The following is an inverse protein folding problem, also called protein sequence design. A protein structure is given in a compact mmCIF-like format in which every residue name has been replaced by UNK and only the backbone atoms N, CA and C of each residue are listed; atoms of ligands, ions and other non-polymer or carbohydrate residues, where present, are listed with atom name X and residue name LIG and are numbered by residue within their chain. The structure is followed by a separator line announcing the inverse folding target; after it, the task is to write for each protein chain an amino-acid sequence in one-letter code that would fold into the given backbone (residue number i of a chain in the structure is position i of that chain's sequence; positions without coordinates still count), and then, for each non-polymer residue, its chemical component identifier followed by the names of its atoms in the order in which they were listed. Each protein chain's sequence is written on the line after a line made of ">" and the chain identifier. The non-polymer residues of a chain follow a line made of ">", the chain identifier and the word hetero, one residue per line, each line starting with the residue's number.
data_IF_148739796029
#
_entry.id   IF_148739796029
#
_cell.length_a   1.000
_cell.length_b   1.000
_cell.length_c   1.000
_cell.angle_alpha   90.00
_cell.angle_beta   90.00
_cell.angle_gamma   90.00
#
_symmetry.space_group_name_H-M   'P 1'
#
loop_
_entity.id
_entity.type
_entity.pdbx_description
1 polymer ?
#
# COMPACT_ATOMS: atom_id res chain seq x y z
N UNK A 1 4.98 -3.02 -22.90
CA UNK A 1 4.63 -4.57 -22.65
C UNK A 1 5.65 -4.63 -20.89
N UNK A 2 4.78 -5.07 -20.14
CA UNK A 2 5.90 -4.94 -18.62
C UNK A 2 7.11 -6.00 -19.02
N UNK A 3 8.16 -5.48 -18.33
CA UNK A 3 9.35 -5.72 -18.80
C UNK A 3 9.72 -7.46 -18.36
N UNK A 4 8.59 -7.50 -17.19
CA UNK A 4 9.07 -8.70 -16.31
C UNK A 4 7.94 -9.96 -16.50
N UNK A 5 7.91 -11.50 -16.42
CA UNK A 5 7.33 -11.74 -16.37
C UNK A 5 5.99 -12.11 -15.26
N UNK A 6 4.75 -12.86 -15.31
CA UNK A 6 3.47 -12.67 -15.02
C UNK A 6 4.22 -13.42 -12.97
N UNK A 7 4.64 -14.18 -13.40
CA UNK A 7 5.57 -14.43 -11.99
C UNK A 7 5.85 -13.81 -11.15
N UNK A 8 7.14 -12.95 -12.15
CA UNK A 8 7.81 -11.84 -11.37
C UNK A 8 7.18 -10.81 -10.42
N UNK A 9 5.76 -10.48 -11.60
CA UNK A 9 4.93 -9.02 -10.65
C UNK A 9 4.45 -10.07 -9.38
N UNK A 10 3.90 -11.14 -9.45
CA UNK A 10 2.91 -11.65 -8.49
C UNK A 10 4.17 -11.48 -7.18
N UNK A 11 5.56 -12.11 -7.37
CA UNK A 11 6.02 -12.23 -6.09
C UNK A 11 6.64 -10.51 -5.72
N UNK A 12 6.59 -9.21 -6.64
CA UNK A 12 6.74 -8.48 -6.43
C UNK A 12 5.73 -7.39 -6.00
N UNK A 13 4.34 -7.57 -5.71
CA UNK A 13 3.41 -7.56 -5.27
C UNK A 13 3.06 -8.49 -4.02
N UNK A 14 3.41 -9.41 -3.68
CA UNK A 14 3.32 -10.39 -2.39
C UNK A 14 4.13 -9.56 -1.42
N UNK A 15 5.84 -9.32 -2.14
CA UNK A 15 6.64 -8.23 -1.21
C UNK A 15 6.07 -6.99 -0.87
N UNK A 16 5.48 -6.38 -1.85
CA UNK A 16 4.59 -4.88 -1.17
C UNK A 16 3.66 -5.04 -0.40
N UNK A 17 3.06 -6.15 -0.21
CA UNK A 17 2.00 -6.64 0.56
C UNK A 17 2.42 -6.72 2.29
N UNK A 18 3.80 -7.50 2.32
CA UNK A 18 4.47 -7.49 3.31
C UNK A 18 5.02 -6.25 4.17
N UNK A 19 5.56 -5.39 3.39
CA UNK A 19 5.65 -4.07 3.81
C UNK A 19 4.50 -3.27 3.85
N UNK A 20 3.44 -3.15 3.04
CA UNK A 20 2.48 -2.03 3.13
C UNK A 20 1.92 -2.79 4.45
N UNK A 21 1.68 -4.12 5.40
CA UNK A 21 1.13 -4.92 6.62
C UNK A 21 2.26 -4.06 7.58
N UNK A 22 3.47 -4.25 7.23
CA UNK A 22 4.34 -3.21 8.45
C UNK A 22 4.38 -2.38 8.88
N UNK A 23 3.92 -1.57 7.63
CA UNK A 23 3.71 0.06 7.68
C UNK A 23 2.18 0.58 8.16
N UNK A 24 1.22 -0.34 8.03
CA UNK A 24 -0.22 0.06 8.53
C UNK A 24 -0.06 -0.51 9.41
N UNK A 25 0.72 -1.41 10.49
CA UNK A 25 0.83 -1.90 12.06
C UNK A 25 1.16 -0.47 12.43
N UNK A 26 2.80 -0.56 12.18
CA UNK A 26 3.75 0.93 12.63
C UNK A 26 2.38 1.85 12.56
N UNK A 27 2.04 2.72 11.90
CA UNK A 27 1.21 3.37 11.47
C UNK A 27 0.14 3.87 12.45
N UNK A 28 -0.70 2.44 13.07
CA UNK A 28 -1.65 2.59 13.63
C UNK A 28 -1.24 2.31 15.24
N UNK A 29 -0.52 1.69 15.33
CA UNK A 29 0.56 1.61 17.13
C UNK A 29 0.92 2.87 16.97
N UNK A 30 1.84 3.62 16.47
CA UNK A 30 2.09 5.18 16.56
C UNK A 30 0.93 6.04 16.90
N UNK A 31 0.44 5.86 16.20
CA UNK A 31 -1.20 6.65 16.64
C UNK A 31 -2.10 6.04 17.98
N UNK A 32 -1.92 4.94 17.73
CA UNK A 32 -2.46 4.51 19.67
C UNK A 32 -1.66 4.92 20.50
N UNK A 33 -0.08 5.33 20.36
CA UNK A 33 0.61 5.28 21.28
C UNK A 33 0.89 7.14 21.45
N UNK A 34 0.43 7.91 20.53
CA UNK A 34 0.19 8.84 20.89
C UNK A 34 -1.38 9.64 21.30
N UNK A 35 -2.17 9.07 22.32
CA UNK A 35 -3.22 8.51 22.12
C UNK A 35 -4.64 8.88 21.55
N UNK A 36 -4.22 8.75 20.37
CA UNK A 36 -5.69 8.70 19.33
C UNK A 36 -6.72 7.25 19.33
N UNK A 37 -7.40 7.33 19.81
CA UNK A 37 -8.46 5.95 19.73
C UNK A 37 -8.28 5.21 18.26
N UNK A 38 -8.59 3.92 18.96
CA UNK A 38 -8.34 3.11 18.05
C UNK A 38 -9.42 2.85 16.84
N UNK A 39 -9.82 3.47 16.88
CA UNK A 39 -11.04 3.51 15.40
C UNK A 39 -10.39 4.92 14.99
N UNK A 40 -9.96 5.78 15.48
CA UNK A 40 -9.27 6.72 14.25
C UNK A 40 -7.67 6.10 13.80
N UNK A 41 -7.16 6.05 14.29
CA UNK A 41 -5.75 5.13 14.27
C UNK A 41 -5.96 4.05 13.39
N UNK A 42 -6.79 3.20 13.48
CA UNK A 42 -7.07 2.12 12.18
C UNK A 42 -7.64 2.79 10.69
N UNK A 43 -8.71 3.98 11.20
CA UNK A 43 -8.92 4.59 9.31
C UNK A 43 -7.57 5.21 8.97
N UNK A 44 -6.88 6.10 9.81
CA UNK A 44 -5.18 6.63 9.25
C UNK A 44 -4.30 5.33 8.65
N UNK A 45 -4.51 3.88 9.81
CA UNK A 45 -3.56 3.19 9.17
C UNK A 45 -4.40 2.86 7.79
N UNK A 46 -5.64 2.13 7.40
CA UNK A 46 -6.09 2.13 6.31
C UNK A 46 -6.29 3.18 5.17
N UNK A 47 -5.92 4.21 5.34
CA UNK A 47 -5.73 5.35 4.47
C UNK A 47 -4.29 5.39 4.29
N UNK A 48 -3.36 5.07 4.88
CA UNK A 48 -1.81 5.08 4.36
C UNK A 48 -1.18 3.62 3.78
N UNK A 49 -1.84 2.70 4.19
CA UNK A 49 -2.07 1.44 3.58
C UNK A 49 -2.34 1.47 2.56
N UNK A 50 -3.61 1.47 1.93
CA UNK A 50 -4.04 2.14 0.58
C UNK A 50 -3.17 2.73 0.00
N UNK A 51 -2.94 4.10 0.18
CA UNK A 51 -2.27 4.69 -0.29
C UNK A 51 -0.43 4.47 -0.72
N UNK A 52 0.18 3.71 0.37
CA UNK A 52 1.50 3.31 -0.06
C UNK A 52 1.44 1.81 -0.80
N UNK A 53 0.47 1.04 -1.09
CA UNK A 53 0.67 -0.11 -1.54
C UNK A 53 -0.12 0.65 -3.16
N UNK A 54 -1.00 1.32 -3.77
CA UNK A 54 -1.23 1.83 -4.75
C UNK A 54 -0.04 2.40 -5.62
N UNK A 55 0.89 3.69 -4.58
CA UNK A 55 1.92 3.89 -5.53
C UNK A 55 3.00 3.21 -5.29
N UNK A 56 3.54 1.93 -4.42
CA UNK A 56 4.35 0.79 -4.64
C UNK A 56 4.03 -0.08 -5.89
N UNK A 57 2.98 -0.48 -5.80
CA UNK A 57 2.33 -1.52 -7.00
C UNK A 57 2.78 -0.73 -8.13
N UNK A 58 2.12 0.43 -8.30
CA UNK A 58 2.06 1.24 -9.50
C UNK A 58 3.52 1.64 -10.48
N UNK A 59 4.09 1.81 -9.15
CA UNK A 59 5.41 2.11 -9.89
C UNK A 59 6.51 0.90 -9.73
N UNK A 60 6.39 0.15 -8.88
CA UNK A 60 7.75 -0.73 -7.96
C UNK A 60 6.77 -2.25 -9.10
N UNK A 61 6.00 -2.61 -8.92
CA UNK A 61 5.26 -3.82 -9.42
C UNK A 61 5.02 -3.93 -10.96
N UNK A 62 4.29 -2.81 -11.22
CA UNK A 62 3.77 -3.07 -12.53
C UNK A 62 4.73 -1.90 -13.41
N UNK A 63 5.80 -0.99 -13.28
CA UNK A 63 6.22 0.34 -13.58
C UNK A 63 5.32 0.92 -14.46
N UNK A 64 4.28 1.57 -14.16
CA UNK A 64 3.40 2.51 -14.90
C UNK A 64 3.15 3.72 -14.12
N UNK A 65 2.70 5.14 -15.18
CA UNK A 65 2.88 6.43 -14.48
C UNK A 65 1.16 6.17 -13.29
N UNK A 66 1.69 6.76 -12.15
CA UNK A 66 0.29 6.93 -11.92
C UNK A 66 -0.61 8.54 -12.18
N UNK A 67 -1.75 7.35 -11.96
CA UNK A 67 -2.92 8.13 -12.25
C UNK A 67 -4.12 8.40 -11.18
N UNK A 68 -5.22 8.89 -11.01
CA UNK A 68 -6.43 9.08 -10.68
C UNK A 68 -7.32 8.16 -11.07
N UNK A 69 -7.42 7.81 -12.65
CA UNK A 69 -8.31 6.67 -12.83
C UNK A 69 -8.07 5.40 -12.97
N UNK A 70 -6.71 4.97 -12.41
CA UNK A 70 -5.67 3.88 -11.63
C UNK A 70 -6.22 3.52 -10.16
N UNK A 71 -5.85 5.01 -9.58
CA UNK A 71 -6.60 4.95 -8.10
C UNK A 71 -7.98 4.46 -7.58
N UNK A 72 -8.74 5.14 -8.81
CA UNK A 72 -10.26 4.24 -8.68
C UNK A 72 -10.04 3.06 -9.05
N UNK A 73 -9.69 2.78 -10.28
CA UNK A 73 -9.38 1.34 -10.00
C UNK A 73 -8.92 -0.22 -9.30
N UNK A 74 -8.12 0.99 -8.23
CA UNK A 74 -7.82 0.02 -7.20
C UNK A 74 -8.61 0.02 -5.94
N UNK A 75 -9.10 1.19 -5.94
CA UNK A 75 -9.97 0.84 -4.69
C UNK A 75 -11.23 -0.15 -4.89
#
# INVERSE_FOLDING_TARGET
>A
MPSSGPLWQLMKYGLVGIVNTLITAVVIFLLMHLGLGIYLSNAMGYVVGIVFSFIANTIFTFTQPISINRLIKFL
#
